data_IF_667868834234
#
_entry.id   IF_667868834234
#
_cell.length_a   1.000
_cell.length_b   1.000
_cell.length_c   1.000
_cell.angle_alpha   90.00
_cell.angle_beta   90.00
_cell.angle_gamma   90.00
#
_symmetry.space_group_name_H-M   'P 1'
#
loop_
_entity.id
_entity.type
_entity.pdbx_description
1 polymer ?
#
# COMPACT_ATOMS: atom_id res chain seq x y z
N UNK A 1 -22.10 -36.75 14.23
CA UNK A 1 -21.38 -36.68 15.21
C UNK A 1 -20.02 -35.75 14.74
N UNK A 2 -20.13 -34.80 14.67
CA UNK A 2 -18.80 -34.16 14.07
C UNK A 2 -17.84 -33.88 15.40
N UNK A 3 -16.80 -34.26 16.50
CA UNK A 3 -16.49 -34.05 17.16
C UNK A 3 -15.61 -32.91 16.57
N UNK A 4 -15.59 -32.21 17.12
CA UNK A 4 -14.46 -30.47 17.42
C UNK A 4 -13.79 -30.96 18.42
N UNK A 5 -12.34 -31.80 18.51
CA UNK A 5 -11.92 -31.49 19.56
C UNK A 5 -10.69 -30.28 20.00
N UNK A 6 -11.19 -29.53 20.89
CA UNK A 6 -10.50 -28.68 21.06
C UNK A 6 -9.38 -28.85 22.13
N UNK A 7 -8.10 -29.05 21.45
CA UNK A 7 -7.06 -29.16 22.44
C UNK A 7 -6.78 -27.64 23.57
N UNK A 8 -7.71 -28.04 24.58
CA UNK A 8 -7.63 -26.84 25.54
C UNK A 8 -7.36 -28.06 27.17
N UNK A 9 -6.39 -27.53 27.78
CA UNK A 9 -6.77 -27.58 29.26
C UNK A 9 -7.55 -27.86 29.78
N UNK A 10 -8.01 -28.64 30.82
CA UNK A 10 -9.38 -28.99 31.14
C UNK A 10 -9.64 -27.59 32.26
N UNK A 11 -8.54 -27.67 33.20
CA UNK A 11 -8.63 -26.43 34.14
C UNK A 11 -8.60 -24.91 33.05
N UNK A 12 -8.28 -24.79 32.19
CA UNK A 12 -8.39 -23.28 31.01
C UNK A 12 -10.25 -23.49 31.11
N UNK A 13 -10.87 -24.70 30.29
CA UNK A 13 -12.46 -25.03 29.93
C UNK A 13 -13.32 -24.55 31.54
N UNK A 14 -12.83 -25.08 32.50
CA UNK A 14 -13.38 -24.31 33.63
C UNK A 14 -13.26 -23.38 34.24
N UNK A 15 -12.12 -22.75 34.06
CA UNK A 15 -12.42 -21.35 33.97
C UNK A 15 -12.65 -20.15 32.92
N UNK A 16 -12.71 -20.63 31.79
CA UNK A 16 -13.67 -20.21 30.60
C UNK A 16 -15.44 -20.03 30.92
N UNK A 17 -15.56 -21.67 31.04
CA UNK A 17 -17.18 -21.65 32.22
C UNK A 17 -17.53 -20.87 33.23
N UNK A 18 -16.53 -20.11 34.36
CA UNK A 18 -16.95 -19.67 35.38
C UNK A 18 -17.12 -18.11 34.89
N UNK A 19 -16.56 -17.79 33.86
CA UNK A 19 -16.20 -16.44 33.58
C UNK A 19 -16.99 -15.63 32.67
N UNK A 20 -17.96 -17.21 31.96
CA UNK A 20 -18.93 -16.92 31.11
C UNK A 20 -20.12 -17.23 31.79
N UNK A 21 -20.21 -17.29 33.28
CA UNK A 21 -21.36 -16.97 34.27
C UNK A 21 -22.64 -15.80 34.01
N UNK A 22 -23.50 -15.50 33.51
CA UNK A 22 -24.20 -14.20 33.82
C UNK A 22 -23.87 -13.50 34.70
N UNK A 23 -23.63 -13.85 35.60
CA UNK A 23 -23.69 -12.99 36.73
C UNK A 23 -22.01 -12.10 36.86
N UNK A 24 -21.35 -12.35 35.25
CA UNK A 24 -20.08 -11.76 35.36
C UNK A 24 -20.48 -10.99 34.23
N UNK A 25 -20.31 -9.42 34.36
CA UNK A 25 -20.58 -8.89 32.96
C UNK A 25 -18.89 -8.97 32.30
N UNK A 26 -18.52 -9.59 31.33
CA UNK A 26 -17.41 -9.57 30.37
C UNK A 26 -17.50 -8.28 30.13
N UNK A 27 -18.43 -7.70 29.47
CA UNK A 27 -18.20 -6.53 28.77
C UNK A 27 -16.96 -5.40 29.41
N UNK A 28 -17.53 -4.89 30.60
CA UNK A 28 -16.53 -3.85 31.16
C UNK A 28 -14.59 -4.27 31.09
N UNK A 29 -14.61 -5.60 30.98
CA UNK A 29 -13.17 -6.15 30.82
C UNK A 29 -12.67 -6.70 29.69
N UNK A 30 -14.00 -7.20 29.03
CA UNK A 30 -13.36 -7.12 27.41
C UNK A 30 -13.31 -5.80 26.28
N UNK A 31 -13.93 -4.77 26.69
CA UNK A 31 -13.94 -3.70 25.98
C UNK A 31 -12.18 -3.08 26.12
N UNK A 32 -11.94 -2.65 26.93
CA UNK A 32 -10.41 -2.23 27.38
C UNK A 32 -9.49 -3.35 26.91
N UNK A 33 -9.41 -4.35 26.30
CA UNK A 33 -8.64 -5.25 26.00
C UNK A 33 -8.76 -5.42 24.68
N UNK A 34 -10.23 -5.16 24.03
CA UNK A 34 -10.39 -4.99 22.77
C UNK A 34 -9.42 -3.75 22.27
N UNK A 35 -9.79 -2.65 22.81
CA UNK A 35 -9.40 -1.42 22.54
C UNK A 35 -7.79 -1.25 22.36
N UNK A 36 -7.07 -2.35 23.60
CA UNK A 36 -5.91 -2.02 23.37
C UNK A 36 -5.03 -3.07 22.30
N UNK A 37 -6.03 -4.44 22.13
CA UNK A 37 -5.35 -5.19 21.12
C UNK A 37 -5.73 -4.45 19.56
N UNK A 38 -6.65 -3.76 19.33
CA UNK A 38 -6.82 -2.82 18.63
C UNK A 38 -5.50 -1.68 18.08
N UNK A 39 -5.64 -1.09 19.21
CA UNK A 39 -4.36 -0.19 19.19
C UNK A 39 -2.69 -0.52 19.21
N UNK A 40 -2.31 -1.48 19.36
CA UNK A 40 -1.73 -2.41 19.15
C UNK A 40 -1.44 -2.88 18.13
N UNK A 41 -2.20 -3.63 17.09
CA UNK A 41 -2.36 -4.03 15.51
C UNK A 41 -2.61 -2.89 15.03
N UNK A 42 -2.97 -1.67 15.28
CA UNK A 42 -2.79 -0.53 14.46
C UNK A 42 -1.71 -0.13 14.21
N UNK A 43 -0.70 0.37 15.61
CA UNK A 43 0.53 0.43 16.31
C UNK A 43 1.56 -0.65 14.37
N UNK A 44 1.62 -1.73 14.68
CA UNK A 44 2.34 -2.79 13.94
C UNK A 44 1.99 -2.42 12.42
N UNK A 45 0.54 -2.00 12.27
CA UNK A 45 0.22 -2.02 10.77
C UNK A 45 0.73 -0.41 9.92
N UNK A 46 0.80 0.49 10.96
CA UNK A 46 1.29 1.84 10.73
C UNK A 46 2.98 1.86 10.40
N UNK A 47 3.57 0.97 11.20
CA UNK A 47 5.07 0.88 11.19
C UNK A 47 5.26 -0.01 10.58
N UNK A 48 4.84 -1.30 10.03
CA UNK A 48 5.13 -2.23 8.70
C UNK A 48 4.64 -1.41 7.51
N UNK A 49 3.92 -0.73 7.31
CA UNK A 49 3.40 0.29 6.13
C UNK A 49 4.49 1.33 5.81
N UNK A 50 5.22 2.15 6.73
CA UNK A 50 5.69 3.03 7.07
C UNK A 50 7.48 2.11 6.20
N UNK A 51 7.87 0.73 6.76
CA UNK A 51 8.95 0.05 6.35
C UNK A 51 9.00 -0.12 5.17
N UNK A 52 7.54 -0.62 4.18
CA UNK A 52 7.30 -0.72 2.88
C UNK A 52 7.65 0.24 2.15
N UNK A 53 7.11 1.55 2.86
CA UNK A 53 7.05 2.69 1.95
C UNK A 53 8.91 2.93 1.61
N UNK A 54 9.09 3.10 2.86
CA UNK A 54 11.02 3.48 2.58
C UNK A 54 11.58 2.42 1.93
N UNK A 55 11.08 1.21 2.22
CA UNK A 55 11.52 0.00 1.07
C UNK A 55 12.12 0.28 -0.12
N UNK A 56 10.22 0.38 -0.88
CA UNK A 56 10.15 1.11 -2.58
C UNK A 56 10.94 2.57 -2.84
N UNK A 57 10.96 3.00 -1.91
CA UNK A 57 11.64 4.30 -2.00
C UNK A 57 13.30 4.26 -2.67
N UNK A 58 14.18 3.54 -1.56
CA UNK A 58 15.14 2.64 -1.27
C UNK A 58 15.43 1.96 -2.72
N UNK A 59 14.43 1.26 -3.19
CA UNK A 59 14.48 0.30 -4.41
C UNK A 59 14.43 1.18 -5.55
N UNK A 60 13.63 2.66 -6.18
CA UNK A 60 13.79 2.90 -6.58
C UNK A 60 15.15 3.87 -7.29
N UNK A 61 15.33 4.55 -6.01
CA UNK A 61 16.86 5.28 -6.02
C UNK A 61 17.73 4.06 -6.40
N UNK A 62 17.98 2.62 -5.50
CA UNK A 62 18.81 2.09 -5.98
C UNK A 62 18.79 1.67 -8.21
N UNK A 63 17.50 1.39 -8.38
CA UNK A 63 17.22 1.52 -9.57
C UNK A 63 17.69 2.00 -10.37
N UNK A 64 17.39 3.59 -10.20
CA UNK A 64 18.23 4.55 -10.90
C UNK A 64 19.65 4.31 -10.73
N UNK A 65 20.20 4.34 -9.83
CA UNK A 65 21.78 3.92 -9.73
C UNK A 65 22.48 2.89 -9.95
N UNK A 66 21.79 2.04 -10.80
CA UNK A 66 22.07 1.03 -11.04
C UNK A 66 22.15 0.51 -12.58
N UNK A 67 20.92 1.06 -12.94
CA UNK A 67 20.26 0.82 -14.22
C UNK A 67 20.41 1.85 -14.92
N UNK A 68 19.86 1.97 -16.60
CA UNK A 68 19.95 2.97 -17.10
C UNK A 68 19.19 2.31 -18.25
N UNK A 69 19.03 3.40 -19.70
CA UNK A 69 17.86 2.71 -20.50
C UNK A 69 17.00 1.86 -20.49
N UNK A 70 16.63 0.61 -21.54
CA UNK A 70 15.34 -0.14 -20.99
C UNK A 70 15.50 -1.02 -19.71
N UNK A 71 16.77 -1.34 -19.49
CA UNK A 71 17.12 -2.06 -18.37
C UNK A 71 16.30 -1.40 -16.81
N UNK A 72 16.86 -0.02 -16.95
CA UNK A 72 15.76 0.82 -15.87
C UNK A 72 14.47 0.82 -15.45
N UNK A 73 13.86 0.79 -16.73
CA UNK A 73 12.16 0.74 -17.38
C UNK A 73 11.96 -0.84 -16.53
N UNK A 74 12.64 -1.60 -17.33
CA UNK A 74 11.86 -2.81 -16.55
C UNK A 74 12.24 -3.20 -15.44
N UNK A 75 12.94 -2.46 -14.73
CA UNK A 75 13.25 -2.37 -13.08
C UNK A 75 12.28 -1.60 -12.39
N UNK A 76 11.85 -0.75 -12.87
CA UNK A 76 10.69 0.80 -12.80
C UNK A 76 9.74 -0.44 -13.19
N UNK A 77 9.47 -0.84 -14.01
CA UNK A 77 8.33 -1.62 -13.94
C UNK A 77 8.01 -3.25 -12.68
N UNK A 78 9.13 -3.44 -12.55
CA UNK A 78 8.52 -4.57 -11.45
C UNK A 78 8.34 -3.89 -10.22
N UNK A 79 9.08 -2.89 -9.65
CA UNK A 79 9.01 -2.28 -8.91
C UNK A 79 7.14 -1.59 -8.53
N UNK A 80 6.69 -0.97 -9.82
CA UNK A 80 5.71 -0.56 -10.11
C UNK A 80 4.32 -1.37 -9.81
N UNK A 81 4.78 -2.87 -10.26
CA UNK A 81 3.86 -3.79 -10.21
C UNK A 81 3.80 -4.68 -8.68
N UNK A 82 4.75 -3.80 -7.66
CA UNK A 82 4.41 -4.35 -6.17
C UNK A 82 4.07 -3.49 -5.30
N UNK A 83 3.12 -2.63 -6.03
CA UNK A 83 2.29 -1.24 -5.63
C UNK A 83 0.80 -1.68 -5.72
N UNK A 84 0.61 -3.16 -5.37
CA UNK A 84 -0.60 -3.19 -5.59
C UNK A 84 -1.65 -2.70 -4.10
N UNK A 85 -0.93 -2.60 -3.15
CA UNK A 85 -1.88 -2.21 -1.85
C UNK A 85 -1.38 -0.22 -1.89
N UNK A 86 -2.96 0.18 -1.36
CA UNK A 86 -3.36 1.24 -1.77
C UNK A 86 -2.00 2.24 -0.55
N UNK A 87 -2.09 1.92 0.34
CA UNK A 87 -1.18 2.36 1.56
C UNK A 87 0.35 2.67 1.02
N UNK A 88 0.77 2.04 -0.27
CA UNK A 88 2.03 2.44 -0.61
C UNK A 88 1.62 3.25 -1.99
N UNK A 89 0.73 3.70 -2.41
CA UNK A 89 0.28 4.81 -3.33
C UNK A 89 0.25 6.06 -2.39
N UNK A 90 1.47 6.65 -2.09
CA UNK A 90 2.24 7.79 -1.41
C UNK A 90 2.30 8.88 -2.65
N UNK A 91 2.13 10.22 -2.36
CA UNK A 91 2.26 11.08 -3.74
C UNK A 91 4.05 11.09 -4.16
N UNK A 92 4.81 10.91 -3.06
CA UNK A 92 6.05 10.82 -3.19
C UNK A 92 7.07 9.58 -3.15
N UNK A 93 6.07 8.58 -3.67
CA UNK A 93 6.48 7.12 -4.37
C UNK A 93 6.14 7.63 -5.74
N UNK A 94 4.99 7.90 -5.93
CA UNK A 94 4.53 8.22 -7.26
C UNK A 94 5.54 9.21 -8.33
N UNK A 95 5.26 9.99 -7.06
CA UNK A 95 5.90 10.94 -7.92
C UNK A 95 7.91 10.86 -8.01
N UNK A 96 8.12 9.77 -7.42
CA UNK A 96 9.33 9.38 -7.71
C UNK A 96 9.27 8.48 -8.99
N UNK A 97 8.71 7.51 -8.97
CA UNK A 97 8.44 6.90 -10.25
C UNK A 97 7.86 7.64 -11.04
N UNK A 98 7.69 8.78 -11.56
CA UNK A 98 7.40 9.60 -12.68
C UNK A 98 8.85 10.37 -13.17
N UNK A 99 9.70 10.65 -12.11
CA UNK A 99 10.55 11.06 -12.46
C UNK A 99 11.47 10.43 -12.86
N UNK A 100 11.58 8.89 -12.27
CA UNK A 100 12.54 7.85 -12.91
C UNK A 100 12.49 7.46 -14.26
N UNK A 101 11.26 7.45 -14.46
CA UNK A 101 10.27 6.67 -15.85
C UNK A 101 10.69 8.08 -16.81
N UNK A 102 10.84 9.29 -16.61
CA UNK A 102 11.13 10.59 -17.50
C UNK A 102 12.63 10.50 -17.71
N UNK A 103 13.41 10.25 -16.62
CA UNK A 103 14.99 10.07 -16.96
C UNK A 103 15.58 9.03 -18.37
N UNK A 104 14.44 8.40 -18.58
CA UNK A 104 14.29 7.40 -19.38
C UNK A 104 13.59 7.42 -20.32
N UNK A 105 12.91 8.41 -20.38
CA UNK A 105 12.00 9.10 -21.61
C UNK A 105 10.49 8.12 -22.03
N UNK A 106 10.76 7.34 -20.94
CA UNK A 106 9.08 6.16 -21.14
C UNK A 106 7.81 7.40 -20.70
N UNK A 107 7.40 8.02 -21.46
CA UNK A 107 6.16 8.63 -21.63
C UNK A 107 4.91 8.15 -21.17
N UNK A 108 5.11 6.70 -21.65
CA UNK A 108 3.80 5.84 -22.25
C UNK A 108 3.20 5.20 -20.68
N UNK A 109 4.51 4.83 -19.81
CA UNK A 109 4.93 4.15 -18.58
C UNK A 109 4.27 5.58 -17.18
N UNK A 110 4.61 6.55 -17.74
CA UNK A 110 3.95 7.54 -17.08
C UNK A 110 2.92 7.65 -17.26
N UNK A 111 2.12 8.08 -18.57
CA UNK A 111 0.87 8.53 -18.55
C UNK A 111 -0.01 7.11 -18.02
N UNK A 112 0.04 5.68 -18.33
CA UNK A 112 -0.24 4.52 -17.97
C UNK A 112 -0.19 4.53 -16.15
N UNK A 113 0.32 4.76 -15.75
CA UNK A 113 0.60 5.12 -14.04
C UNK A 113 -0.54 6.10 -13.26
N UNK A 114 -0.51 7.37 -13.99
CA UNK A 114 -1.19 8.16 -13.62
C UNK A 114 -2.55 7.96 -13.56
N UNK A 115 -2.94 7.43 -15.07
CA UNK A 115 -4.36 6.64 -15.61
C UNK A 115 -5.07 5.35 -14.66
N UNK A 116 -4.04 5.02 -14.29
CA UNK A 116 -4.14 4.19 -13.50
C UNK A 116 -4.92 4.13 -12.31
N UNK A 117 -3.76 5.12 -11.69
CA UNK A 117 -4.06 5.80 -10.30
C UNK A 117 -5.48 6.36 -10.16
N UNK A 118 -5.59 7.17 -11.39
CA UNK A 118 -7.20 7.84 -11.55
C UNK A 118 -8.43 6.97 -11.24
N UNK A 119 -8.21 5.38 -12.03
CA UNK A 119 -9.09 4.71 -11.67
C UNK A 119 -9.63 3.58 -10.49
N UNK A 120 -8.77 4.38 -9.17
CA UNK A 120 -8.93 3.66 -8.28
C UNK A 120 -9.74 4.92 -7.50
N UNK A 121 -10.89 4.70 -7.25
CA UNK A 121 -11.88 5.31 -6.44
C UNK A 121 -11.42 5.97 -5.19
N UNK A 122 -10.89 5.06 -4.70
CA UNK A 122 -10.13 6.18 -3.26
C UNK A 122 -8.57 7.15 -3.34
N UNK A 123 -7.79 6.84 -4.85
CA UNK A 123 -6.73 7.10 -4.46
C UNK A 123 -7.00 8.88 -4.87
N UNK A 124 -6.46 9.38 -4.18
CA UNK A 124 -6.22 11.00 -4.70
C UNK A 124 -5.08 11.85 -4.77
N UNK A 125 -4.02 10.53 -4.92
CA UNK A 125 -2.30 10.63 -5.83
C UNK A 125 -2.80 11.26 -6.96
N UNK A 126 -3.38 10.94 -7.73
CA UNK A 126 -3.45 11.96 -9.08
C UNK A 126 -4.33 13.23 -9.48
N UNK A 127 -4.55 13.63 -7.39
CA UNK A 127 -5.10 14.47 -7.76
C UNK A 127 -4.48 15.87 -7.63
N UNK A 128 -3.53 15.88 -7.21
CA UNK A 128 -2.28 16.98 -6.62
C UNK A 128 -1.52 16.95 -7.92
N UNK A 129 -1.28 18.59 -7.97
CA UNK A 129 -0.83 19.74 -8.82
C UNK A 129 0.08 18.84 -9.55
N UNK A 130 1.32 18.56 -8.95
CA UNK A 130 2.54 17.87 -9.04
C UNK A 130 2.31 17.05 -10.08
N UNK A 131 1.43 15.85 -9.74
CA UNK A 131 1.06 14.96 -10.38
C UNK A 131 0.68 15.08 -11.84
N UNK A 132 -0.35 15.54 -11.52
CA UNK A 132 -0.76 16.51 -13.13
C UNK A 132 0.05 17.09 -13.46
N UNK A 133 0.18 18.14 -13.45
CA UNK A 133 2.21 18.38 -14.24
C UNK A 133 3.02 17.92 -14.95
N UNK A 134 2.97 16.52 -14.18
CA UNK A 134 3.74 15.38 -14.91
C UNK A 134 3.23 14.86 -16.07
N UNK A 135 2.07 14.28 -15.67
CA UNK A 135 0.49 13.83 -16.85
C UNK A 135 0.95 14.66 -18.11
N UNK A 136 0.60 15.69 -17.41
CA UNK A 136 0.38 16.66 -18.87
C UNK A 136 2.00 16.90 -19.54
N UNK A 137 2.74 16.85 -19.24
CA UNK A 137 4.30 16.95 -19.82
C UNK A 137 4.28 15.63 -20.35
N UNK A 138 3.93 14.15 -20.20
CA UNK A 138 3.96 13.18 -20.57
C UNK A 138 2.88 13.16 -21.37
N UNK A 139 2.31 13.52 -21.82
CA UNK A 139 0.99 13.80 -22.95
C UNK A 139 1.68 14.52 -23.62
N UNK A 140 2.39 15.71 -23.43
CA UNK A 140 2.15 16.62 -24.61
C UNK A 140 3.98 15.98 -25.24
N UNK A 141 4.94 15.51 -24.75
CA UNK A 141 5.77 14.96 -24.89
C UNK A 141 5.62 13.48 -25.74
N UNK A 142 4.72 12.46 -25.58
CA UNK A 142 3.89 11.17 -26.28
C UNK A 142 3.81 12.16 -27.99
N UNK A 143 2.56 12.91 -27.74
CA UNK A 143 2.29 13.60 -29.10
C UNK A 143 1.41 13.26 -29.74
N UNK A 144 0.62 12.22 -29.33
CA UNK A 144 -0.32 11.45 -30.45
C UNK A 144 -1.58 11.98 -30.26
N UNK A 145 -2.61 11.56 -31.40
CA UNK A 145 -4.09 12.27 -31.88
C UNK A 145 -4.96 12.73 -30.43
N UNK A 146 -5.22 11.53 -29.30
CA UNK A 146 -5.53 11.31 -28.43
C UNK A 146 -5.15 12.46 -27.05
N UNK A 147 -4.33 12.81 -27.23
CA UNK A 147 -3.40 13.55 -25.60
C UNK A 147 -3.80 14.81 -25.82
N UNK A 148 -4.85 15.76 -27.03
CA UNK A 148 -4.35 16.47 -27.33
C UNK A 148 -5.79 17.57 -26.96
N UNK A 149 -6.96 16.36 -26.89
CA UNK A 149 -8.10 16.63 -26.65
C UNK A 149 -8.58 16.46 -25.05
#
# INVERSE_FOLDING_TARGET
PHGKVFACDATMMSGIQELMQPSIQLEPILTPLVERLVHLLSSVHVQSSEYFRETVRHEIRLARERFSGNDLREELGRIQERLDSVDLLTPDIVMNLLLSYRDVQDYDAMIKLVETLNKLQMCQVAKHQNIKFHYIFALNRRNHGEDRD
#
